data_IF_811476752165
#
_entry.id   IF_811476752165
#
_cell.length_a   1.000
_cell.length_b   1.000
_cell.length_c   1.000
_cell.angle_alpha   90.00
_cell.angle_beta   90.00
_cell.angle_gamma   90.00
#
_symmetry.space_group_name_H-M   'P 1'
#
loop_
_entity.id
_entity.type
_entity.pdbx_description
1 polymer ?
#
# COMPACT_ATOMS: atom_id res chain seq x y z
N UNK A 1 -7.64 -23.03 28.15
CA UNK A 1 -7.56 -21.49 27.09
C UNK A 1 -6.23 -21.99 25.85
N UNK A 2 -7.25 -21.99 24.85
CA UNK A 2 -6.30 -21.89 23.88
C UNK A 2 -6.22 -20.90 23.41
N UNK A 3 -4.59 -21.06 22.97
CA UNK A 3 -3.35 -20.27 22.86
C UNK A 3 -3.60 -20.25 20.83
N UNK A 4 -4.35 -19.46 20.71
CA UNK A 4 -4.60 -18.90 19.08
C UNK A 4 -3.11 -18.64 19.01
N UNK A 5 -2.58 -19.68 17.59
CA UNK A 5 -1.19 -19.06 16.80
C UNK A 5 -1.33 -17.26 16.59
N UNK A 6 -0.57 -16.36 17.29
CA UNK A 6 -0.71 -15.52 16.63
C UNK A 6 -0.15 -15.29 14.99
N UNK A 7 -0.51 -15.11 13.83
CA UNK A 7 -0.03 -15.23 12.77
C UNK A 7 0.72 -14.24 12.70
N UNK A 8 1.67 -14.41 11.83
CA UNK A 8 3.25 -13.17 12.03
C UNK A 8 2.90 -12.98 10.10
N UNK A 9 3.67 -11.96 10.01
CA UNK A 9 3.16 -11.34 8.58
C UNK A 9 4.18 -11.92 7.65
N UNK A 10 4.89 -13.22 8.20
CA UNK A 10 5.29 -14.91 7.21
C UNK A 10 4.82 -15.69 7.20
N UNK A 11 3.66 -16.07 8.16
CA UNK A 11 2.70 -16.62 7.70
C UNK A 11 1.87 -17.01 6.21
N UNK A 12 3.29 -16.81 5.42
CA UNK A 12 2.83 -17.07 4.32
C UNK A 12 2.46 -18.51 3.70
N UNK A 13 2.88 -19.54 4.66
CA UNK A 13 2.90 -21.17 4.84
C UNK A 13 2.06 -21.78 4.93
N UNK A 14 0.67 -21.25 4.08
CA UNK A 14 -0.75 -21.51 3.95
C UNK A 14 -0.88 -21.28 2.40
N UNK A 15 -0.29 -20.41 1.75
CA UNK A 15 -0.78 -19.95 0.24
C UNK A 15 0.32 -20.70 -0.40
N UNK A 16 0.01 -21.89 -0.69
CA UNK A 16 0.58 -22.50 -2.02
C UNK A 16 0.99 -21.74 -2.86
N UNK A 17 2.66 -22.02 -3.21
CA UNK A 17 3.23 -21.17 -4.23
C UNK A 17 2.49 -21.72 -5.48
N UNK A 18 1.26 -22.76 -5.59
CA UNK A 18 0.93 -23.01 -6.78
C UNK A 18 -0.56 -21.89 -6.76
N UNK A 19 -1.29 -22.17 -5.67
CA UNK A 19 -2.51 -21.10 -5.83
C UNK A 19 -2.29 -19.46 -5.98
N UNK A 20 -0.90 -18.78 -5.47
CA UNK A 20 -0.12 -17.99 -5.76
C UNK A 20 0.17 -17.66 -7.48
N UNK A 21 0.69 -18.69 -8.12
CA UNK A 21 1.14 -18.43 -9.54
C UNK A 21 -0.26 -18.19 -10.04
N UNK A 22 -1.40 -19.30 -9.73
CA UNK A 22 -2.89 -19.34 -10.30
C UNK A 22 -3.06 -18.25 -10.25
N UNK A 23 -3.51 -17.65 -9.28
CA UNK A 23 -4.24 -16.10 -8.95
C UNK A 23 -3.52 -15.07 -9.90
N UNK A 24 -1.95 -14.86 -10.05
CA UNK A 24 -1.35 -13.89 -10.93
C UNK A 24 -1.55 -14.43 -12.41
N UNK A 25 -1.81 -15.51 -12.74
CA UNK A 25 -1.64 -15.96 -14.39
C UNK A 25 -3.29 -15.45 -14.46
N UNK A 26 -4.36 -16.07 -13.76
CA UNK A 26 -5.56 -15.74 -14.07
C UNK A 26 -5.34 -13.99 -13.79
N UNK A 27 -5.61 -13.41 -12.94
CA UNK A 27 -5.46 -11.90 -12.92
C UNK A 27 -4.65 -11.29 -14.11
N UNK A 28 -3.57 -11.29 -14.79
CA UNK A 28 -2.85 -11.44 -15.82
C UNK A 28 -3.68 -11.54 -17.38
N UNK A 29 -4.30 -12.74 -17.46
CA UNK A 29 -4.79 -12.99 -18.64
C UNK A 29 -5.88 -12.69 -18.61
N UNK A 30 -6.90 -12.12 -17.15
CA UNK A 30 -8.27 -11.06 -17.34
C UNK A 30 -7.83 -9.46 -17.60
N UNK A 31 -6.74 -9.01 -17.52
CA UNK A 31 -6.14 -7.95 -17.56
C UNK A 31 -6.00 -7.85 -19.29
N UNK A 32 -5.62 -8.46 -19.67
CA UNK A 32 -5.21 -8.70 -20.72
C UNK A 32 -6.24 -8.53 -21.80
N UNK A 33 -7.19 -9.54 -21.86
CA UNK A 33 -8.67 -10.03 -22.20
C UNK A 33 -9.49 -8.64 -22.33
N UNK A 34 -9.16 -8.05 -21.23
CA UNK A 34 -10.84 -7.02 -21.21
C UNK A 34 -9.52 -5.99 -22.00
N UNK A 35 -8.29 -5.86 -22.07
CA UNK A 35 -7.73 -4.67 -22.72
C UNK A 35 -8.11 -4.86 -24.04
N UNK A 36 -7.61 -6.16 -24.41
CA UNK A 36 -8.19 -6.65 -25.85
C UNK A 36 -9.49 -6.27 -26.36
N UNK A 37 -10.16 -6.58 -25.60
CA UNK A 37 -11.93 -6.10 -25.73
C UNK A 37 -11.96 -4.53 -26.32
N UNK A 38 -11.72 -3.99 -25.20
CA UNK A 38 -11.71 -2.50 -25.22
C UNK A 38 -10.66 -2.14 -26.46
N UNK A 39 -9.72 -1.88 -26.62
CA UNK A 39 -8.82 -2.21 -27.95
C UNK A 39 -9.59 -2.54 -28.99
N UNK A 40 -10.29 -3.76 -29.14
CA UNK A 40 -10.59 -4.14 -30.43
C UNK A 40 -11.89 -3.31 -30.72
N UNK A 41 -12.79 -2.76 -29.51
CA UNK A 41 -14.09 -2.15 -30.08
C UNK A 41 -13.75 -0.59 -30.26
N UNK A 42 -12.74 0.16 -29.85
CA UNK A 42 -12.38 1.10 -30.54
C UNK A 42 -11.49 1.30 -31.52
N UNK A 43 -11.07 0.39 -32.04
CA UNK A 43 -10.65 -0.16 -33.57
C UNK A 43 -12.02 0.11 -34.33
N UNK A 44 -12.74 -0.90 -34.16
CA UNK A 44 -13.78 -1.22 -34.82
C UNK A 44 -14.94 -0.12 -34.92
N UNK A 45 -14.70 0.97 -33.99
CA UNK A 45 -15.37 2.21 -34.48
C UNK A 45 -14.41 3.70 -34.66
N UNK A 46 -13.16 3.14 -35.59
CA UNK A 46 -12.04 4.38 -35.77
C UNK A 46 -12.21 5.45 -34.74
N UNK A 47 -12.02 5.48 -33.48
CA UNK A 47 -11.64 6.14 -32.61
C UNK A 47 -9.93 6.16 -32.88
N UNK A 48 -9.70 7.68 -32.64
CA UNK A 48 -8.61 8.39 -33.46
C UNK A 48 -7.62 8.05 -32.21
N UNK A 49 -8.08 7.66 -31.16
CA UNK A 49 -6.79 7.77 -30.16
C UNK A 49 -6.82 6.23 -29.71
N UNK A 50 -7.02 5.29 -30.21
CA UNK A 50 -6.86 3.88 -30.14
C UNK A 50 -5.39 3.05 -29.45
N UNK A 51 -4.56 3.38 -29.77
CA UNK A 51 -3.33 3.88 -30.01
C UNK A 51 -3.04 4.61 -28.55
N UNK A 52 -3.25 5.39 -28.28
CA UNK A 52 -3.18 6.04 -27.44
C UNK A 52 -3.88 5.45 -25.96
N UNK A 53 -4.82 5.07 -26.09
CA UNK A 53 -5.83 4.39 -24.76
C UNK A 53 -4.82 2.73 -24.57
N UNK A 54 -4.28 1.75 -25.76
CA UNK A 54 -3.01 0.88 -25.77
C UNK A 54 -2.11 0.93 -24.44
N UNK A 55 -1.74 2.00 -25.20
CA UNK A 55 -0.13 2.75 -24.47
C UNK A 55 -1.04 3.34 -22.85
N UNK A 56 -1.70 3.74 -22.31
CA UNK A 56 -2.14 4.14 -21.34
C UNK A 56 -2.54 2.84 -20.81
N UNK A 57 -2.84 1.80 -20.89
CA UNK A 57 -3.65 0.55 -20.05
C UNK A 57 -2.76 -0.27 -19.90
N UNK A 58 -1.31 0.08 -20.60
CA UNK A 58 -0.41 -0.89 -20.15
C UNK A 58 0.66 -0.07 -19.17
N UNK A 59 0.80 1.09 -19.39
CA UNK A 59 1.57 2.18 -18.47
C UNK A 59 1.28 2.98 -17.10
N UNK A 60 -0.88 2.88 -16.85
CA UNK A 60 -1.43 3.51 -16.15
C UNK A 60 -1.07 2.74 -14.46
N UNK A 61 -0.76 0.68 -14.86
CA UNK A 61 -1.16 0.00 -13.55
C UNK A 61 0.16 0.13 -12.78
N UNK A 62 1.47 0.54 -13.96
CA UNK A 62 3.22 0.66 -13.42
C UNK A 62 2.96 2.20 -12.68
N UNK A 63 2.83 2.81 -12.96
CA UNK A 63 2.73 4.10 -12.78
C UNK A 63 1.73 4.43 -10.80
N UNK A 64 0.79 3.94 -10.80
CA UNK A 64 -0.08 3.76 -9.58
C UNK A 64 0.29 2.75 -9.22
N UNK A 65 0.79 1.57 -9.23
CA UNK A 65 1.81 1.00 -8.20
C UNK A 65 2.92 1.78 -7.70
N UNK A 66 3.63 2.17 -8.42
CA UNK A 66 5.05 3.41 -8.38
C UNK A 66 4.61 4.43 -6.94
N UNK A 67 3.59 4.81 -7.31
CA UNK A 67 3.35 6.32 -6.57
C UNK A 67 2.13 5.85 -5.64
N UNK A 68 1.85 4.70 -5.41
CA UNK A 68 0.59 4.09 -4.68
C UNK A 68 0.65 4.74 -3.16
N UNK A 69 1.99 4.42 -2.50
CA UNK A 69 2.00 5.46 -1.12
C UNK A 69 1.93 6.71 -0.91
N UNK A 70 1.94 7.24 -2.36
CA UNK A 70 1.87 8.92 -2.42
C UNK A 70 0.34 9.17 -2.56
N UNK A 71 -0.25 8.40 -3.21
CA UNK A 71 -1.58 8.56 -2.92
C UNK A 71 -2.28 8.13 -1.66
N UNK A 72 -1.94 7.38 -1.42
CA UNK A 72 -2.63 6.75 0.14
C UNK A 72 -2.13 8.43 1.03
N UNK A 73 -0.78 8.31 0.65
CA UNK A 73 -0.80 9.89 2.11
C UNK A 73 -1.79 11.00 1.88
N UNK A 74 -1.55 11.33 0.02
CA UNK A 74 -2.43 12.68 -0.24
C UNK A 74 -4.11 12.20 -0.23
N UNK A 75 -4.82 10.95 -0.05
CA UNK A 75 -6.16 10.57 0.57
C UNK A 75 -6.29 10.96 1.66
N UNK A 76 -5.64 10.44 2.32
CA UNK A 76 -5.27 10.66 4.36
C UNK A 76 -4.93 11.76 4.48
N UNK A 77 -4.64 13.12 3.79
CA UNK A 77 -4.18 14.56 3.79
C UNK A 77 -2.82 14.28 5.38
N UNK A 78 -2.42 13.30 4.62
CA UNK A 78 -1.71 12.82 5.74
C UNK A 78 0.08 13.72 6.24
N UNK A 79 0.14 14.28 6.93
CA UNK A 79 1.89 15.31 7.27
C UNK A 79 2.93 14.58 7.80
N UNK A 80 3.63 14.95 7.72
CA UNK A 80 4.87 14.60 8.42
C UNK A 80 4.93 14.93 9.91
N UNK A 81 5.25 13.70 10.91
CA UNK A 81 5.60 13.85 12.13
C UNK A 81 6.33 14.65 12.69
N UNK A 82 5.75 15.95 13.62
CA UNK A 82 6.71 16.69 13.83
C UNK A 82 7.11 16.35 15.53
N UNK A 83 8.12 16.06 15.24
CA UNK A 83 9.42 15.48 16.46
C UNK A 83 9.17 16.47 17.83
N UNK A 84 8.70 17.68 17.65
CA UNK A 84 8.71 19.00 18.46
C UNK A 84 7.68 18.93 19.30
N UNK A 85 5.91 17.93 19.03
CA UNK A 85 5.40 17.23 19.75
C UNK A 85 5.48 16.36 19.77
N UNK A 86 5.10 16.27 21.40
CA UNK A 86 5.05 15.02 22.39
C UNK A 86 4.68 13.57 22.30
N UNK A 87 3.34 13.83 21.78
CA UNK A 87 2.67 12.82 21.20
C UNK A 87 2.83 11.92 19.86
N UNK A 88 3.28 12.84 19.03
CA UNK A 88 4.34 12.59 17.98
C UNK A 88 6.01 12.01 18.51
N UNK A 89 6.83 12.42 19.28
CA UNK A 89 7.73 11.71 19.50
C UNK A 89 7.67 10.82 20.01
N UNK A 90 6.46 10.35 20.94
CA UNK A 90 5.99 8.68 21.12
C UNK A 90 6.03 8.14 20.07
N UNK A 91 5.07 8.34 19.43
CA UNK A 91 4.78 7.34 18.38
C UNK A 91 6.28 6.90 17.29
N UNK A 92 6.82 7.99 17.02
CA UNK A 92 8.69 7.97 16.52
C UNK A 92 9.43 6.92 17.02
N UNK A 93 9.30 7.10 18.56
CA UNK A 93 9.76 6.04 19.75
C UNK A 93 9.24 4.74 19.62
N UNK A 94 7.98 4.72 19.44
CA UNK A 94 7.69 3.23 19.48
C UNK A 94 8.39 2.52 17.77
N UNK A 95 7.96 3.49 16.55
CA UNK A 95 8.23 2.76 15.10
C UNK A 95 9.87 2.64 15.62
N UNK A 96 10.54 3.23 15.89
CA UNK A 96 12.06 3.33 16.24
C UNK A 96 12.19 1.90 16.83
N UNK A 97 11.77 1.56 18.05
CA UNK A 97 12.15 0.18 18.62
C UNK A 97 11.41 -0.82 17.73
N UNK A 98 10.09 -0.69 17.33
CA UNK A 98 9.91 -2.19 16.11
C UNK A 98 10.99 -2.10 15.07
N UNK A 99 11.69 -0.63 14.38
CA UNK A 99 12.09 -0.94 13.58
C UNK A 99 14.00 -1.86 13.54
N UNK A 100 13.98 -1.27 15.02
CA UNK A 100 15.23 -1.85 15.28
C UNK A 100 15.18 -3.66 15.53
N UNK A 101 13.63 -4.14 16.09
CA UNK A 101 13.62 -5.69 15.90
C UNK A 101 13.01 -5.93 14.80
N UNK A 102 12.89 -5.08 13.84
CA UNK A 102 12.23 -5.66 12.25
C UNK A 102 13.01 -6.68 11.23
N UNK A 103 15.05 -6.09 11.56
CA UNK A 103 15.34 -6.58 10.36
C UNK A 103 15.55 -5.71 8.86
N UNK A 104 14.65 -4.43 8.78
CA UNK A 104 14.41 -3.97 7.55
C UNK A 104 15.59 -3.01 7.49
N UNK A 105 15.86 -3.17 6.06
CA UNK A 105 16.83 -1.71 5.87
C UNK A 105 16.75 -0.90 5.77
N UNK A 106 15.73 0.11 5.41
CA UNK A 106 15.58 1.00 5.64
C UNK A 106 14.39 1.90 6.24
N UNK A 107 14.10 2.47 7.21
CA UNK A 107 13.08 3.51 8.14
C UNK A 107 12.22 3.55 7.25
N UNK A 108 11.01 3.13 7.48
CA UNK A 108 9.68 3.56 7.06
C UNK A 108 9.64 5.96 7.67
N UNK A 109 9.64 6.33 7.04
CA UNK A 109 9.16 7.75 7.35
C UNK A 109 7.36 7.59 8.21
N UNK A 110 6.96 8.53 9.02
CA UNK A 110 5.87 8.34 9.99
C UNK A 110 5.52 9.73 9.35
N UNK A 111 3.95 9.61 9.38
CA UNK A 111 2.73 10.42 8.73
C UNK A 111 1.92 10.49 9.34
N UNK A 112 0.73 11.56 9.94
CA UNK A 112 -0.06 11.44 10.99
C UNK A 112 -1.32 12.21 10.06
N UNK A 113 -1.90 11.58 10.31
CA UNK A 113 -3.58 11.62 9.46
C UNK A 113 -4.49 12.72 10.30
N UNK A 114 -4.59 13.27 10.07
CA UNK A 114 -6.37 14.33 10.55
C UNK A 114 -7.80 13.61 10.71
N UNK A 115 -8.07 12.61 11.18
CA UNK A 115 -9.02 11.65 11.52
C UNK A 115 -8.69 11.25 12.77
N UNK A 116 -10.75 11.79 13.34
CA UNK A 116 -10.52 11.55 15.39
C UNK A 116 -10.75 9.46 15.27
N UNK A 117 -11.02 8.99 14.29
CA UNK A 117 -11.03 7.34 14.60
C UNK A 117 -9.52 6.62 14.73
N UNK A 118 -9.02 6.44 15.69
CA UNK A 118 -7.94 5.19 16.24
C UNK A 118 -7.81 4.45 15.16
N UNK A 119 -6.73 4.54 14.15
CA UNK A 119 -6.12 3.64 13.18
C UNK A 119 -4.78 4.40 12.97
N UNK A 120 -4.08 3.08 12.05
CA UNK A 120 -3.03 3.01 11.17
C UNK A 120 -2.47 2.47 10.02
N UNK A 121 -1.96 2.62 9.46
CA UNK A 121 -1.48 1.76 8.58
C UNK A 121 -0.17 1.86 7.75
N UNK A 122 0.03 0.91 6.95
CA UNK A 122 1.77 0.92 6.34
C UNK A 122 1.48 0.11 4.96
N UNK A 123 2.20 1.08 4.02
CA UNK A 123 2.27 0.90 2.96
C UNK A 123 3.04 1.75 2.11
N UNK A 124 3.12 0.50 0.68
CA UNK A 124 4.66 1.08 0.08
C UNK A 124 4.84 -0.03 -1.17
N UNK A 125 5.21 0.24 -2.41
CA UNK A 125 5.73 -0.38 -3.57
C UNK A 125 6.52 -1.46 -3.47
N UNK A 126 8.00 -1.23 -2.47
CA UNK A 126 9.16 -1.57 -2.14
C UNK A 126 9.49 -1.18 -0.67
N UNK A 127 10.36 -1.76 -0.19
CA UNK A 127 11.03 -1.38 1.26
C UNK A 127 11.19 -0.10 1.38
N UNK A 128 12.34 0.28 0.42
CA UNK A 128 12.80 1.83 0.11
C UNK A 128 11.67 3.09 0.34
N UNK A 129 10.66 2.87 -0.39
CA UNK A 129 8.84 3.33 -0.67
C UNK A 129 8.27 2.81 0.58
N UNK A 130 8.64 2.02 1.82
CA UNK A 130 7.30 1.89 3.04
C UNK A 130 7.29 3.37 3.63
N UNK A 131 5.81 3.35 3.92
CA UNK A 131 5.82 4.43 4.74
C UNK A 131 4.47 4.01 5.69
N UNK A 132 4.50 4.42 6.63
CA UNK A 132 3.92 3.77 8.24
C UNK A 132 2.72 5.52 8.41
N UNK A 133 1.44 5.46 8.69
CA UNK A 133 0.83 6.50 8.89
C UNK A 133 -0.13 6.35 9.86
N UNK A 134 -0.59 7.53 11.20
CA UNK A 134 -0.86 6.78 12.24
C UNK A 134 -1.92 8.13 12.62
N UNK A 135 -3.37 7.61 12.50
CA UNK A 135 -4.36 8.71 12.96
C UNK A 135 -4.02 9.66 14.18
N UNK A 136 -4.68 10.88 14.07
CA UNK A 136 -4.96 11.20 15.89
C UNK A 136 -5.71 11.14 16.70
N UNK A 137 -6.76 10.25 16.37
CA UNK A 137 -7.18 9.70 17.20
C UNK A 137 -6.43 8.71 17.89
N UNK A 138 -5.31 8.02 17.57
CA UNK A 138 -4.85 6.76 18.57
C UNK A 138 -4.36 7.77 19.91
N UNK A 139 -3.83 9.02 19.53
CA UNK A 139 -2.91 9.53 20.76
C UNK A 139 -4.17 9.68 21.81
N UNK A 140 -5.49 10.13 21.45
CA UNK A 140 -6.84 10.12 22.89
C UNK A 140 -7.10 8.88 22.96
N UNK A 141 -6.72 7.59 22.88
CA UNK A 141 -7.05 6.56 23.13
C UNK A 141 -6.04 5.60 24.38
N UNK A 142 -5.47 6.39 24.48
CA UNK A 142 -4.22 6.35 25.28
C UNK A 142 -3.77 5.03 25.11
N UNK A 143 -3.23 4.33 24.14
CA UNK A 143 -2.96 3.37 23.87
C UNK A 143 -1.55 3.64 22.69
N UNK A 144 -1.10 4.63 22.29
CA UNK A 144 0.12 5.65 21.84
C UNK A 144 0.78 5.61 23.57
#
# INVERSE_FOLDING_TARGET
MARHPVLGPDDVSKASHRSLFWAWTKTIIGYLVMGSLVFGALWAFNFQYTVGFGLLWCLLPVVMWWFSAKIALAVTKSVPADPANPEHQRLLTIVDRVFAKSGLKFKPPVYISDNPLPNAFATGPIHRKAVVAATKGLFNCGMT
#
